data_IF_744472325301
#
_entry.id   IF_744472325301
#
_cell.length_a   1.000
_cell.length_b   1.000
_cell.length_c   1.000
_cell.angle_alpha   90.00
_cell.angle_beta   90.00
_cell.angle_gamma   90.00
#
_symmetry.space_group_name_H-M   'P 1'
#
loop_
_entity.id
_entity.type
_entity.pdbx_description
1 polymer ?
#
# COMPACT_ATOMS: atom_id res chain seq x y z
N UNK A 1 1.01 23.95 -19.15
CA UNK A 1 1.38 22.44 -18.42
C UNK A 1 2.24 21.92 -19.42
N UNK A 2 3.14 20.67 -18.54
CA UNK A 2 4.26 19.96 -19.80
C UNK A 2 3.76 18.70 -19.05
N UNK A 3 3.30 18.04 -19.72
CA UNK A 3 3.63 16.63 -19.46
C UNK A 3 4.70 15.57 -19.28
N UNK A 4 5.47 15.40 -18.13
CA UNK A 4 6.84 15.20 -17.97
C UNK A 4 6.17 13.24 -18.57
N UNK A 5 5.68 12.49 -18.51
CA UNK A 5 5.19 11.49 -18.40
C UNK A 5 3.58 10.77 -18.66
N UNK A 6 3.22 10.25 -20.02
CA UNK A 6 1.82 10.24 -20.50
C UNK A 6 1.51 8.79 -20.74
N UNK A 7 0.33 8.10 -20.62
CA UNK A 7 0.09 7.04 -20.98
C UNK A 7 0.28 6.11 -20.04
N UNK A 8 0.63 6.58 -18.74
CA UNK A 8 0.27 5.60 -17.75
C UNK A 8 -1.12 4.74 -17.76
N UNK A 9 -0.98 3.28 -16.78
CA UNK A 9 -2.04 2.69 -17.10
C UNK A 9 -2.86 3.36 -15.70
N UNK A 10 -4.37 3.22 -15.83
CA UNK A 10 -5.42 3.65 -15.30
C UNK A 10 -6.83 3.24 -15.40
N UNK A 11 -7.46 2.81 -13.84
CA UNK A 11 -8.79 2.58 -13.68
C UNK A 11 -9.07 3.17 -12.44
N UNK A 12 -10.40 2.57 -11.87
CA UNK A 12 -11.22 3.26 -10.60
C UNK A 12 -10.49 2.61 -9.53
N UNK A 13 -9.80 1.44 -9.43
CA UNK A 13 -9.19 0.85 -8.51
C UNK A 13 -8.00 0.88 -8.37
N UNK A 14 -7.39 0.99 -7.00
CA UNK A 14 -5.79 0.79 -6.87
C UNK A 14 -5.13 1.90 -7.51
N UNK A 15 -5.40 3.07 -7.94
CA UNK A 15 -4.60 3.79 -8.46
C UNK A 15 -3.24 4.71 -7.55
N UNK A 16 -3.08 4.36 -6.04
CA UNK A 16 -2.18 4.75 -5.95
C UNK A 16 -1.86 6.15 -5.64
N UNK A 17 -1.00 6.81 -6.47
CA UNK A 17 -0.48 8.08 -7.06
C UNK A 17 0.32 8.84 -6.12
N UNK A 18 1.02 8.40 -4.99
CA UNK A 18 1.89 9.11 -4.23
C UNK A 18 2.66 9.55 -5.15
N UNK A 19 3.37 10.94 -4.99
CA UNK A 19 4.33 11.87 -5.70
C UNK A 19 5.35 11.96 -4.79
N UNK A 20 6.49 11.97 -4.66
CA UNK A 20 7.43 12.69 -3.71
C UNK A 20 8.85 12.81 -4.42
N UNK A 21 9.69 14.08 -4.02
CA UNK A 21 10.66 14.09 -4.84
C UNK A 21 11.72 13.59 -3.78
N UNK A 22 13.17 12.92 -3.95
CA UNK A 22 14.03 12.30 -3.49
C UNK A 22 15.24 13.37 -2.96
N UNK A 23 15.45 13.17 -2.39
CA UNK A 23 17.19 14.03 -1.86
C UNK A 23 18.35 13.83 -3.05
N UNK A 24 18.16 12.91 -4.20
CA UNK A 24 18.79 13.17 -5.23
C UNK A 24 18.16 13.51 -6.65
N UNK A 25 16.95 14.33 -6.04
CA UNK A 25 16.41 14.90 -7.39
C UNK A 25 15.41 14.78 -8.26
N UNK A 26 14.93 13.60 -8.05
CA UNK A 26 14.73 12.65 -8.55
C UNK A 26 12.65 12.53 -8.26
N UNK A 27 12.30 12.29 -8.99
CA UNK A 27 10.29 12.33 -8.92
C UNK A 27 10.26 10.20 -8.85
N UNK A 28 9.70 10.20 -7.59
CA UNK A 28 9.25 8.75 -7.23
C UNK A 28 7.91 9.09 -6.81
N UNK A 29 6.95 8.29 -8.32
CA UNK A 29 5.77 7.73 -8.15
C UNK A 29 4.92 6.34 -7.78
N UNK A 30 4.30 6.40 -7.30
CA UNK A 30 4.04 5.39 -6.63
C UNK A 30 2.63 5.01 -8.08
N UNK A 31 2.45 3.37 -8.81
CA UNK A 31 1.42 3.37 -9.53
C UNK A 31 0.97 1.91 -9.22
N UNK A 32 -0.08 1.76 -8.85
CA UNK A 32 -0.86 0.60 -7.98
C UNK A 32 -1.25 -0.40 -9.24
N UNK A 33 -1.41 -1.67 -8.98
CA UNK A 33 -2.22 -2.98 -9.93
C UNK A 33 -3.27 -2.70 -10.64
N UNK A 34 -4.17 -1.44 -10.44
CA UNK A 34 -5.49 -0.83 -11.18
C UNK A 34 -6.68 -2.05 -10.70
N UNK A 35 -6.41 -2.20 -9.85
CA UNK A 35 -7.86 -3.80 -9.32
C UNK A 35 -7.45 -4.40 -9.95
N UNK A 36 -6.63 -5.17 -10.94
CA UNK A 36 -6.89 -6.42 -11.56
C UNK A 36 -6.51 -7.90 -10.35
N UNK A 37 -7.30 -8.76 -10.77
CA UNK A 37 -7.56 -9.80 -9.77
C UNK A 37 -8.55 -10.21 -9.02
N UNK A 38 -9.22 -8.53 -8.96
CA UNK A 38 -10.39 -8.58 -8.03
C UNK A 38 -11.65 -7.71 -8.04
N UNK A 39 -12.78 -7.61 -7.70
CA UNK A 39 -14.03 -7.30 -7.88
C UNK A 39 -14.52 -6.90 -9.29
N UNK A 40 -14.74 -5.57 -9.95
CA UNK A 40 -14.92 -5.42 -11.25
C UNK A 40 -13.52 -6.08 -12.33
N UNK A 41 -12.36 -6.07 -12.02
CA UNK A 41 -11.39 -6.48 -12.91
C UNK A 41 -11.03 -7.82 -12.32
N UNK A 42 -12.33 -8.36 -11.74
CA UNK A 42 -11.46 -10.49 -11.66
C UNK A 42 -10.72 -10.79 -12.70
N UNK A 43 -10.91 -10.59 -13.78
CA UNK A 43 -10.56 -11.65 -14.76
C UNK A 43 -9.34 -11.02 -15.73
N UNK A 44 -8.86 -9.67 -15.03
CA UNK A 44 -7.65 -8.93 -15.60
C UNK A 44 -6.52 -9.56 -15.25
N UNK A 45 -5.45 -9.85 -16.07
CA UNK A 45 -3.85 -10.23 -15.29
C UNK A 45 -3.37 -9.39 -15.04
N UNK A 46 -3.13 -9.63 -13.46
CA UNK A 46 -2.34 -8.45 -12.41
C UNK A 46 -0.73 -8.22 -13.35
N UNK A 47 -0.97 -7.04 -13.64
CA UNK A 47 0.78 -6.89 -13.94
C UNK A 47 1.95 -6.29 -12.98
N UNK A 48 1.91 -6.66 -12.05
CA UNK A 48 2.33 -6.25 -10.96
C UNK A 48 3.62 -6.90 -10.96
N UNK A 49 4.63 -8.22 -11.33
CA UNK A 49 4.84 -8.62 -11.96
C UNK A 49 5.98 -8.68 -13.06
N UNK A 50 4.92 -7.87 -13.97
CA UNK A 50 5.71 -7.97 -15.38
C UNK A 50 6.20 -6.34 -15.37
N UNK A 51 7.22 -7.01 -16.38
CA UNK A 51 8.47 -5.48 -16.88
C UNK A 51 8.11 -5.29 -18.33
N UNK A 52 8.61 -3.94 -18.55
CA UNK A 52 8.53 -3.63 -19.32
C UNK A 52 9.45 -4.03 -20.49
N UNK A 53 9.72 -4.46 -22.45
CA UNK A 53 10.19 -4.65 -22.93
C UNK A 53 11.01 -3.37 -23.65
N UNK A 54 12.12 -3.66 -24.56
CA UNK A 54 12.82 -2.36 -24.40
C UNK A 54 12.13 -1.69 -25.86
N UNK A 55 11.24 -2.94 -26.70
CA UNK A 55 10.19 -2.62 -27.99
C UNK A 55 9.70 -1.56 -26.94
N UNK A 56 8.62 -2.05 -26.16
CA UNK A 56 7.60 -1.43 -25.67
C UNK A 56 8.07 0.21 -25.07
N UNK A 57 9.25 0.26 -24.21
CA UNK A 57 9.66 1.55 -24.15
C UNK A 57 9.83 2.32 -25.05
N UNK A 58 10.53 1.95 -26.33
CA UNK A 58 10.36 2.51 -27.33
C UNK A 58 9.33 3.25 -28.11
N UNK A 59 8.74 2.38 -27.65
CA UNK A 59 6.95 2.65 -28.46
C UNK A 59 6.05 3.61 -27.14
N UNK A 60 6.79 3.51 -26.07
CA UNK A 60 6.07 4.62 -24.56
C UNK A 60 4.97 3.50 -24.66
N UNK A 61 4.81 2.73 -24.58
CA UNK A 61 4.10 1.82 -23.95
C UNK A 61 4.30 1.41 -22.47
N UNK A 62 3.68 1.97 -21.59
CA UNK A 62 3.48 1.30 -20.28
C UNK A 62 2.01 0.63 -19.66
N UNK A 63 1.63 -0.40 -19.89
CA UNK A 63 0.85 -1.27 -19.09
C UNK A 63 1.34 -2.12 -18.05
N UNK A 64 2.85 -2.45 -18.61
CA UNK A 64 3.31 -3.50 -17.40
C UNK A 64 3.88 -2.47 -16.09
N UNK A 65 3.44 -0.96 -16.52
CA UNK A 65 3.68 -0.42 -15.03
C UNK A 65 2.95 -0.28 -13.84
N UNK A 66 1.99 -1.11 -13.86
CA UNK A 66 0.83 -1.55 -13.04
C UNK A 66 1.85 -2.44 -11.74
N UNK A 67 1.41 -1.43 -10.41
CA UNK A 67 2.01 -2.38 -9.46
C UNK A 67 3.38 -2.22 -9.07
N UNK A 68 4.01 -0.42 -9.32
CA UNK A 68 5.31 -0.40 -9.13
C UNK A 68 5.48 0.89 -8.49
N UNK A 69 6.66 0.89 -7.79
CA UNK A 69 7.16 2.64 -7.43
C UNK A 69 7.69 2.85 -8.92
N UNK A 70 7.87 4.31 -9.58
CA UNK A 70 8.60 4.62 -10.82
C UNK A 70 9.79 5.68 -10.15
N UNK A 71 10.68 5.91 -10.58
CA UNK A 71 11.87 6.64 -10.39
C UNK A 71 12.08 7.20 -11.93
N UNK A 72 12.07 8.70 -11.90
CA UNK A 72 11.83 9.68 -13.25
C UNK A 72 13.09 10.67 -12.66
N UNK A 73 13.70 11.31 -13.98
CA UNK A 73 14.38 12.58 -14.10
C UNK A 73 12.98 13.98 -13.94
N UNK A 74 13.59 14.98 -13.33
CA UNK A 74 12.62 15.79 -13.30
C UNK A 74 12.10 16.34 -14.63
N UNK A 75 12.58 16.12 -15.79
CA UNK A 75 12.22 16.30 -17.10
C UNK A 75 10.89 14.98 -17.74
N UNK A 76 11.05 14.01 -16.86
CA UNK A 76 10.06 12.85 -17.18
C UNK A 76 11.05 11.70 -17.83
N UNK A 77 12.13 12.22 -17.64
CA UNK A 77 13.06 11.10 -19.02
C UNK A 77 13.59 10.03 -17.80
N UNK A 78 13.99 8.68 -18.09
CA UNK A 78 14.63 7.52 -17.51
C UNK A 78 15.68 7.63 -16.81
N UNK A 79 16.25 7.86 -15.82
CA UNK A 79 17.19 7.57 -15.07
C UNK A 79 18.45 7.17 -15.62
N UNK A 80 19.64 7.26 -16.03
CA UNK A 80 20.44 6.25 -16.33
C UNK A 80 21.13 5.27 -15.13
N UNK A 81 20.89 5.76 -14.06
CA UNK A 81 21.29 4.74 -13.14
C UNK A 81 19.62 4.28 -12.22
N UNK A 82 18.40 3.89 -12.82
CA UNK A 82 17.80 2.81 -12.31
C UNK A 82 18.31 1.60 -12.81
N UNK A 83 17.60 1.03 -11.66
CA UNK A 83 17.35 -0.90 -11.72
C UNK A 83 17.17 -0.86 -13.24
N UNK A 84 18.05 -2.10 -13.65
CA UNK A 84 17.65 -3.40 -15.01
C UNK A 84 17.09 -4.41 -14.32
N UNK A 85 16.04 -4.66 -15.21
CA UNK A 85 15.26 -5.60 -14.59
C UNK A 85 15.58 -6.92 -15.97
N UNK A 86 15.43 -7.72 -16.17
CA UNK A 86 16.04 -8.56 -17.40
C UNK A 86 16.66 -7.88 -18.81
N UNK A 87 17.59 -7.17 -18.22
CA UNK A 87 18.62 -6.59 -19.39
C UNK A 87 17.87 -4.89 -19.43
N UNK A 88 17.04 -4.58 -19.30
CA UNK A 88 15.94 -3.36 -19.73
C UNK A 88 16.42 -2.10 -18.75
N UNK A 89 16.26 -1.11 -18.38
CA UNK A 89 16.37 -0.65 -17.92
C UNK A 89 15.35 0.72 -18.31
N UNK A 90 14.31 1.23 -17.25
CA UNK A 90 12.97 1.75 -17.60
C UNK A 90 12.79 2.69 -16.55
N UNK A 91 11.47 3.26 -16.68
CA UNK A 91 11.71 4.01 -15.23
C UNK A 91 11.39 3.29 -13.70
N UNK A 92 10.68 2.37 -14.01
CA UNK A 92 10.64 0.85 -12.38
C UNK A 92 11.84 1.24 -11.93
N UNK A 93 11.63 1.68 -11.09
CA UNK A 93 12.50 1.56 -9.64
C UNK A 93 12.52 -0.06 -8.43
N UNK A 94 11.01 0.01 -8.03
CA UNK A 94 10.44 -1.36 -7.57
C UNK A 94 9.46 -1.91 -8.06
N UNK A 95 9.21 -3.54 -7.83
CA UNK A 95 7.94 -3.90 -8.69
C UNK A 95 7.37 -4.47 -7.50
N UNK A 96 5.81 -5.49 -7.99
CA UNK A 96 5.37 -6.57 -7.31
C UNK A 96 4.77 -5.76 -5.96
N UNK A 97 3.50 -4.42 -6.38
CA UNK A 97 3.16 -3.77 -5.31
C UNK A 97 1.51 -4.13 -5.62
N UNK A 98 0.70 -3.47 -4.91
CA UNK A 98 -0.61 -3.87 -5.04
C UNK A 98 -1.25 -2.12 -5.02
N UNK A 99 -1.30 -1.64 -3.73
CA UNK A 99 -1.87 -0.43 -3.73
C UNK A 99 -0.98 0.25 -2.61
N UNK A 100 0.05 0.59 -3.18
CA UNK A 100 1.20 1.84 -2.40
C UNK A 100 0.42 3.22 -2.15
N UNK A 101 -0.41 3.88 -1.25
CA UNK A 101 -0.57 5.03 -1.43
C UNK A 101 0.12 5.84 -0.29
N UNK A 102 1.45 5.66 0.88
CA UNK A 102 1.87 6.12 1.33
C UNK A 102 3.14 6.01 0.78
N UNK A 103 4.13 6.87 0.58
CA UNK A 103 5.25 7.34 0.42
C UNK A 103 6.43 8.76 1.05
N UNK A 104 7.22 8.13 2.10
CA UNK A 104 7.99 9.03 2.20
C UNK A 104 9.29 8.80 2.76
N UNK A 105 10.27 9.86 2.50
CA UNK A 105 11.56 9.60 2.55
C UNK A 105 12.02 10.31 4.33
N UNK A 106 12.72 9.23 4.91
CA UNK A 106 13.41 9.77 5.79
C UNK A 106 14.50 10.37 5.85
N UNK A 107 15.10 11.16 6.80
CA UNK A 107 15.74 11.91 6.82
C UNK A 107 16.89 11.63 6.55
N UNK A 108 17.76 10.31 6.47
CA UNK A 108 18.85 9.88 6.38
C UNK A 108 18.73 9.21 4.49
N UNK A 109 17.82 9.48 3.85
CA UNK A 109 17.46 10.00 2.63
C UNK A 109 16.79 7.85 2.18
N UNK A 110 16.49 6.79 3.15
CA UNK A 110 15.37 6.09 3.36
C UNK A 110 14.23 6.26 2.86
N UNK A 111 13.32 5.25 2.26
CA UNK A 111 12.34 5.72 1.23
C UNK A 111 11.31 4.52 2.09
N UNK A 112 10.84 4.81 3.22
CA UNK A 112 9.84 4.35 3.44
C UNK A 112 8.01 4.45 2.59
N UNK A 113 7.43 3.07 2.52
CA UNK A 113 6.23 2.87 2.06
C UNK A 113 5.24 2.21 2.90
N UNK A 114 3.84 2.55 3.11
CA UNK A 114 2.56 1.49 3.77
C UNK A 114 1.58 1.53 2.23
N UNK A 115 1.48 0.10 2.26
CA UNK A 115 0.65 -0.54 1.06
C UNK A 115 -0.90 -1.03 1.70
N UNK A 116 -1.61 -0.86 0.92
CA UNK A 116 -3.01 -1.89 1.13
C UNK A 116 -2.93 -3.50 0.20
N UNK A 117 -2.43 -4.04 1.08
CA UNK A 117 -3.09 -5.63 1.10
C UNK A 117 -4.59 -6.17 0.66
N UNK A 118 -5.10 -7.64 0.34
CA UNK A 118 -6.02 -8.01 -0.08
C UNK A 118 -6.62 -7.73 1.61
N UNK A 119 -7.28 -9.07 1.75
CA UNK A 119 -8.06 -9.41 3.15
C UNK A 119 -7.11 -9.62 4.01
N UNK A 120 -5.56 -9.43 3.83
CA UNK A 120 -4.94 -9.48 5.26
C UNK A 120 -3.46 -8.63 4.64
N UNK A 121 -2.86 -8.55 5.31
CA UNK A 121 -1.30 -8.03 5.01
C UNK A 121 -0.87 -6.61 4.33
N UNK A 122 -1.61 -5.91 4.84
CA UNK A 122 -1.13 -4.54 4.58
C UNK A 122 0.20 -4.63 5.27
N UNK A 123 0.80 -3.37 4.46
CA UNK A 123 2.15 -3.08 4.69
C UNK A 123 3.34 -2.04 4.92
N UNK A 124 4.10 -2.10 5.60
CA UNK A 124 4.82 -0.88 6.14
C UNK A 124 6.34 -1.94 5.22
N UNK A 125 6.67 -1.06 4.32
CA UNK A 125 7.46 -1.29 3.41
C UNK A 125 9.02 -0.15 3.39
N UNK A 126 10.21 -0.99 3.49
CA UNK A 126 11.39 -0.21 3.36
C UNK A 126 11.84 -0.25 1.41
N UNK A 127 11.66 0.91 1.06
CA UNK A 127 11.57 0.77 -0.46
C UNK A 127 13.36 0.51 -1.03
N UNK A 128 13.50 -0.50 -1.28
CA UNK A 128 15.20 -1.02 -1.99
C UNK A 128 15.42 -1.29 -3.29
N UNK A 129 16.20 -0.33 -4.37
CA UNK A 129 15.93 -0.08 -5.81
C UNK A 129 16.14 -1.63 -6.31
N UNK A 130 15.15 -1.90 -7.16
CA UNK A 130 15.43 -3.01 -8.02
C UNK A 130 14.52 -3.96 -6.93
N UNK A 131 14.07 -3.48 -5.71
CA UNK A 131 13.22 -5.03 -5.26
C UNK A 131 12.00 -5.26 -5.87
N UNK A 132 11.79 -6.50 -5.28
CA UNK A 132 10.19 -6.95 -6.05
C UNK A 132 9.47 -7.08 -4.70
N UNK A 133 8.28 -6.75 -4.48
CA UNK A 133 7.75 -6.47 -3.12
C UNK A 133 6.50 -7.95 -2.85
N UNK A 134 6.66 -8.76 -3.95
CA UNK A 134 5.69 -10.22 -3.97
C UNK A 134 4.49 -9.89 -4.42
N UNK A 135 3.92 -9.20 -4.49
CA UNK A 135 2.53 -9.39 -5.13
C UNK A 135 2.86 -9.24 -6.48
N UNK A 136 1.09 -9.93 -7.03
CA UNK A 136 0.23 -10.79 -6.47
C UNK A 136 1.02 -12.47 -5.81
N UNK A 137 1.65 -12.85 -5.67
CA UNK A 137 2.17 -13.96 -5.13
C UNK A 137 2.38 -14.34 -4.23
N UNK A 138 2.69 -13.55 -3.44
CA UNK A 138 2.87 -13.07 -1.82
C UNK A 138 2.38 -11.56 -1.31
N UNK A 139 1.80 -12.14 -0.45
CA UNK A 139 1.13 -11.05 0.50
C UNK A 139 1.75 -10.98 1.63
N UNK A 140 2.53 -9.58 2.15
CA UNK A 140 3.28 -9.78 3.21
C UNK A 140 4.72 -10.63 3.43
N UNK A 141 4.66 -11.26 4.11
CA UNK A 141 5.80 -12.27 4.53
C UNK A 141 5.69 -13.70 3.52
N UNK A 142 6.52 -13.97 2.72
CA UNK A 142 6.34 -15.38 2.38
C UNK A 142 6.62 -16.49 3.11
N UNK A 143 4.93 -16.65 3.87
CA UNK A 143 4.84 -17.52 4.58
C UNK A 143 3.44 -18.88 4.97
N UNK A 144 2.62 -18.48 3.51
CA UNK A 144 1.79 -19.75 3.27
C UNK A 144 0.78 -19.09 4.58
N UNK A 145 0.84 -18.38 4.58
CA UNK A 145 -0.28 -17.85 6.14
C UNK A 145 -1.29 -17.20 5.71
N UNK A 146 -2.79 -17.24 5.61
CA UNK A 146 -3.79 -16.63 5.33
C UNK A 146 -4.24 -16.10 4.03
N UNK A 147 -3.04 -16.22 3.19
CA UNK A 147 -2.90 -16.00 1.77
C UNK A 147 -2.62 -16.92 0.71
N UNK A 148 -3.01 -17.02 -0.52
CA UNK A 148 -2.75 -17.64 -1.46
C UNK A 148 -2.94 -17.01 -3.06
N UNK A 149 -2.02 -17.32 -3.94
CA UNK A 149 -2.20 -16.69 -5.07
C UNK A 149 -3.79 -17.85 -5.96
N UNK A 150 -4.94 -17.04 -6.15
CA UNK A 150 -6.01 -17.02 -7.31
C UNK A 150 -5.76 -16.54 -8.11
N UNK A 151 -5.08 -17.29 -9.57
CA UNK A 151 -5.44 -16.13 -11.07
C UNK A 151 -6.54 -16.76 -11.16
N UNK A 152 -7.36 -15.54 -11.12
CA UNK A 152 -8.58 -15.74 -11.71
C UNK A 152 -8.38 -15.18 -13.57
N UNK A 153 -7.31 -14.40 -14.21
CA UNK A 153 -7.95 -14.22 -15.07
C UNK A 153 -7.02 -15.49 -15.78
N UNK A 154 -6.59 -16.67 -15.48
CA UNK A 154 -5.94 -18.06 -15.89
C UNK A 154 -7.01 -19.17 -15.76
N UNK A 155 -8.31 -18.67 -14.90
CA UNK A 155 -9.38 -19.30 -14.60
C UNK A 155 -10.18 -20.11 -15.84
N UNK A 156 -10.70 -21.12 -15.60
CA UNK A 156 -11.41 -21.95 -16.76
C UNK A 156 -12.92 -21.56 -16.27
N UNK A 157 -14.05 -21.07 -17.51
CA UNK A 157 -15.11 -21.38 -17.32
C UNK A 157 -15.68 -20.14 -16.70
N UNK A 158 -14.81 -18.98 -16.71
CA UNK A 158 -14.81 -17.64 -16.16
C UNK A 158 -16.15 -16.92 -16.08
N UNK A 159 -16.94 -17.46 -16.49
CA UNK A 159 -18.65 -16.77 -16.51
C UNK A 159 -19.06 -16.94 -15.48
N UNK A 160 -18.73 -18.30 -14.60
CA UNK A 160 -18.98 -19.51 -13.96
C UNK A 160 -18.99 -18.91 -12.50
N UNK A 161 -17.58 -18.31 -12.46
CA UNK A 161 -16.54 -18.40 -11.14
C UNK A 161 -16.90 -16.74 -10.98
N UNK A 162 -17.13 -17.05 -9.09
CA UNK A 162 -16.91 -16.04 -8.20
C UNK A 162 -16.08 -16.37 -7.25
N UNK A 163 -15.45 -14.81 -6.98
CA UNK A 163 -14.56 -14.85 -5.85
C UNK A 163 -15.32 -15.10 -4.56
N UNK A 164 -14.80 -16.13 -3.62
CA UNK A 164 -15.46 -16.60 -2.46
C UNK A 164 -15.26 -15.40 -1.48
N UNK A 165 -13.90 -14.30 -1.98
CA UNK A 165 -13.43 -13.24 -0.31
C UNK A 165 -12.83 -14.09 0.16
N UNK A 166 -12.20 -15.30 0.14
CA UNK A 166 -11.50 -15.98 0.98
C UNK A 166 -9.87 -16.06 1.07
N UNK A 167 -9.02 -14.54 0.36
CA UNK A 167 -8.05 -14.38 0.57
C UNK A 167 -7.10 -15.44 -0.54
N UNK A 168 -7.58 -16.20 -1.51
CA UNK A 168 -7.11 -17.66 -1.71
C UNK A 168 -6.97 -18.70 -1.19
N UNK A 169 -7.29 -18.98 0.03
CA UNK A 169 -7.31 -19.84 0.83
C UNK A 169 -8.66 -21.05 0.65
N UNK A 170 -9.70 -20.18 0.01
CA UNK A 170 -10.87 -21.39 -0.31
C UNK A 170 -11.12 -20.50 -1.84
N UNK A 171 -11.31 -21.29 -2.62
CA UNK A 171 -11.68 -21.01 -4.48
C UNK A 171 -12.47 -21.62 -4.61
N UNK A 172 -12.97 -21.04 -5.75
CA UNK A 172 -13.85 -21.65 -6.56
C UNK A 172 -13.48 -23.17 -7.54
N UNK A 173 -14.17 -23.79 -7.78
CA UNK A 173 -13.03 -24.84 -8.81
C UNK A 173 -12.55 -23.97 -10.07
N UNK A 174 -12.04 -24.49 -10.56
CA UNK A 174 -11.62 -23.98 -12.20
C UNK A 174 -10.74 -22.76 -12.11
N UNK A 175 -10.04 -22.22 -10.82
CA UNK A 175 -8.99 -21.25 -10.57
C UNK A 175 -7.65 -21.70 -9.93
N UNK A 176 -6.70 -21.61 -10.83
CA UNK A 176 -5.55 -21.73 -10.50
C UNK A 176 -4.93 -21.17 -9.27
N UNK A 177 -3.86 -22.04 -7.91
CA UNK A 177 -3.80 -21.33 -7.02
C UNK A 177 -2.24 -21.79 -7.07
N UNK A 178 -1.57 -20.69 -6.50
CA UNK A 178 -0.23 -21.16 -6.30
C UNK A 178 0.28 -20.20 -5.01
N UNK A 179 0.86 -21.13 -3.75
CA UNK A 179 1.39 -21.03 -2.98
C UNK A 179 2.07 -19.73 -2.58
N UNK A 180 2.41 -19.13 -1.91
CA UNK A 180 3.28 -18.16 -1.82
C UNK A 180 4.91 -18.72 -1.94
N UNK A 181 5.65 -19.68 -1.05
CA UNK A 181 6.47 -20.54 -1.10
C UNK A 181 6.74 -21.24 -2.54
N UNK A 182 5.79 -21.72 -3.37
CA UNK A 182 5.89 -22.25 -4.54
C UNK A 182 6.59 -20.79 -5.83
N UNK A 183 6.08 -20.03 -5.56
CA UNK A 183 6.56 -18.51 -6.35
C UNK A 183 8.60 -18.82 -6.42
N UNK A 184 8.79 -18.57 -8.04
CA UNK A 184 10.43 -18.98 -7.90
C UNK A 184 10.68 -17.47 -8.12
N UNK A 185 10.23 -16.36 -7.94
CA UNK A 185 10.66 -14.83 -8.51
C UNK A 185 11.82 -14.80 -7.58
N UNK A 186 12.77 -13.57 -7.99
CA UNK A 186 14.02 -12.91 -7.52
C UNK A 186 13.75 -11.62 -6.81
N UNK A 187 14.93 -11.08 -6.45
CA UNK A 187 14.93 -9.99 -5.05
C UNK A 187 13.73 -9.88 -4.27
N UNK A 188 12.92 -10.88 -3.59
CA UNK A 188 11.72 -10.66 -3.65
C UNK A 188 12.39 -9.72 -1.87
N UNK A 189 11.62 -8.84 -1.51
CA UNK A 189 11.72 -8.11 -0.23
C UNK A 189 10.34 -8.18 1.04
N UNK A 190 10.69 -8.79 1.81
CA UNK A 190 9.52 -9.13 3.01
C UNK A 190 9.48 -7.36 3.51
N UNK A 191 7.72 -7.36 4.20
CA UNK A 191 7.90 -5.83 4.54
C UNK A 191 8.50 -5.93 5.95
N UNK A 192 8.76 -4.46 6.42
CA UNK A 192 9.42 -4.39 8.06
C UNK A 192 8.09 -4.70 8.71
N UNK A 193 6.55 -4.75 8.34
CA UNK A 193 5.61 -5.01 9.34
C UNK A 193 4.39 -5.17 8.50
N UNK A 194 3.46 -6.15 8.57
CA UNK A 194 2.11 -6.06 8.55
C UNK A 194 1.44 -6.06 9.16
N UNK A 195 0.30 -5.33 9.07
CA UNK A 195 -1.07 -5.09 9.64
C UNK A 195 -2.30 -5.32 9.28
N UNK A 196 -2.46 -6.72 9.22
CA UNK A 196 -2.28 -7.96 9.73
C UNK A 196 -2.30 -9.12 9.05
N UNK A 197 -0.61 -9.93 9.32
CA UNK A 197 -0.64 -10.89 8.90
C UNK A 197 -1.85 -12.49 9.90
N UNK A 198 -2.59 -13.15 9.23
CA UNK A 198 -3.16 -14.22 10.11
C UNK A 198 -3.34 -15.91 9.52
N UNK A 199 -3.75 -16.70 10.07
CA UNK A 199 -3.43 -18.17 9.85
C UNK A 199 -4.62 -18.41 9.32
N UNK A 200 -4.24 -19.41 8.12
CA UNK A 200 -5.31 -20.03 7.56
C UNK A 200 -6.10 -20.16 8.02
N UNK A 201 -6.83 -20.60 9.21
CA UNK A 201 -7.71 -21.14 10.17
C UNK A 201 -8.64 -19.59 10.40
N UNK A 202 -7.85 -18.24 10.35
CA UNK A 202 -8.89 -17.20 10.34
C UNK A 202 -10.56 -17.32 9.25
N UNK A 203 -11.20 -16.66 9.85
CA UNK A 203 -12.85 -16.34 9.50
C UNK A 203 -12.43 -15.14 9.05
N UNK A 204 -12.36 -15.37 7.46
CA UNK A 204 -12.66 -13.82 6.74
C UNK A 204 -14.65 -13.77 6.68
N UNK A 205 -14.98 -14.37 7.07
CA UNK A 205 -16.71 -13.84 7.27
C UNK A 205 -16.97 -13.84 8.65
N UNK A 206 -16.62 -12.62 8.88
CA UNK A 206 -16.77 -12.18 10.29
C UNK A 206 -18.60 -11.48 10.32
N UNK A 207 -19.40 -12.36 10.98
CA UNK A 207 -20.82 -11.40 11.51
C UNK A 207 -21.02 -10.40 12.15
N UNK A 208 -20.11 -10.03 12.79
CA UNK A 208 -19.91 -8.50 13.65
C UNK A 208 -20.00 -7.48 12.67
N UNK A 209 -19.56 -7.69 11.29
CA UNK A 209 -19.67 -6.82 10.35
C UNK A 209 -21.23 -6.66 8.97
N UNK A 210 -21.54 -7.40 9.34
CA UNK A 210 -22.78 -8.06 8.74
C UNK A 210 -22.62 -8.05 7.13
N UNK A 211 -23.09 -7.27 6.20
CA UNK A 211 -23.11 -7.25 5.05
C UNK A 211 -22.06 -6.68 4.33
N UNK A 212 -21.20 -5.88 5.10
CA UNK A 212 -19.98 -5.05 4.89
C UNK A 212 -18.68 -5.92 5.53
N UNK A 213 -18.43 -7.17 5.52
CA UNK A 213 -17.86 -8.07 6.10
C UNK A 213 -16.16 -7.84 5.81
N UNK A 214 -15.95 -6.94 4.62
CA UNK A 214 -14.27 -6.20 4.26
C UNK A 214 -13.90 -5.38 5.64
N UNK A 215 -15.15 -4.81 6.20
CA UNK A 215 -14.08 -3.91 7.55
C UNK A 215 -13.51 -4.60 8.53
N UNK A 216 -14.19 -5.65 9.18
CA UNK A 216 -13.60 -7.36 9.75
C UNK A 216 -12.20 -7.61 9.26
N UNK A 217 -12.06 -8.00 8.08
CA UNK A 217 -10.95 -8.35 7.60
C UNK A 217 -9.47 -7.50 8.48
N UNK A 218 -8.82 -8.59 8.43
CA UNK A 218 -7.62 -8.16 9.27
C UNK A 218 -6.75 -7.26 8.32
N UNK A 219 -7.15 -6.20 8.30
CA UNK A 219 -6.44 -5.17 7.60
C UNK A 219 -6.34 -3.48 8.55
N UNK A 220 -5.76 -2.63 7.88
CA UNK A 220 -6.19 -1.68 8.47
C UNK A 220 -6.18 -0.62 6.83
N UNK A 221 -6.33 -0.70 6.06
CA UNK A 221 -6.15 0.09 4.74
C UNK A 221 -5.48 1.40 5.06
N UNK A 222 -4.12 1.69 5.09
CA UNK A 222 -3.64 2.56 5.09
C UNK A 222 -3.44 3.29 4.30
N UNK A 223 -3.49 5.01 4.02
CA UNK A 223 -4.10 5.74 3.19
C UNK A 223 -3.21 6.51 2.71
N UNK A 224 -2.21 6.76 3.87
CA UNK A 224 -0.60 7.80 3.27
C UNK A 224 0.33 6.88 4.83
N UNK A 225 1.71 7.53 4.16
CA UNK A 225 2.99 7.44 5.41
C UNK A 225 3.67 8.67 5.02
N UNK A 226 3.59 9.10 6.47
CA UNK A 226 4.52 10.35 6.80
C UNK A 226 5.50 9.85 8.02
N UNK A 227 6.95 10.56 7.64
CA UNK A 227 7.90 10.39 8.94
C UNK A 227 7.96 11.76 9.54
N UNK A 228 7.66 11.40 10.94
CA UNK A 228 7.40 12.36 11.75
C UNK A 228 9.11 12.80 12.13
N UNK A 229 9.48 14.00 11.64
CA UNK A 229 10.50 14.91 12.19
C UNK A 229 11.44 15.75 12.65
N UNK A 230 9.72 15.82 13.77
CA UNK A 230 10.03 16.81 14.89
C UNK A 230 10.01 18.17 15.11
N UNK A 231 10.84 18.95 15.82
CA UNK A 231 10.82 20.13 15.33
C UNK A 231 11.54 20.82 17.23
N UNK A 232 11.16 22.06 17.23
CA UNK A 232 11.54 22.56 18.43
C UNK A 232 10.28 22.39 19.97
N UNK A 233 9.68 22.00 19.18
CA UNK A 233 8.11 21.47 20.19
C UNK A 233 8.08 19.88 20.00
N UNK A 234 8.93 19.22 19.82
CA UNK A 234 8.76 17.74 19.42
C UNK A 234 8.04 17.21 20.60
N UNK A 235 6.54 16.15 20.05
CA UNK A 235 6.23 15.95 20.97
C UNK A 235 7.20 14.20 21.53
N UNK A 236 7.15 14.43 23.08
CA UNK A 236 8.16 13.54 24.18
C UNK A 236 7.77 11.86 23.51
N UNK A 237 9.29 11.60 22.40
CA UNK A 237 9.27 9.50 22.26
C UNK A 237 8.83 9.22 21.26
N UNK A 238 8.41 10.42 20.25
CA UNK A 238 7.72 10.39 18.83
C UNK A 238 8.96 10.97 18.26
N UNK A 239 10.20 10.36 18.47
CA UNK A 239 11.40 10.70 17.59
C UNK A 239 11.62 9.16 16.77
N UNK A 240 11.64 9.51 15.20
CA UNK A 240 11.98 8.37 14.30
C UNK A 240 10.91 7.39 14.28
N UNK A 241 9.57 8.38 13.99
CA UNK A 241 7.93 7.87 14.07
C UNK A 241 7.58 7.48 12.37
N UNK A 242 6.63 7.08 12.00
CA UNK A 242 6.29 6.69 11.15
C UNK A 242 4.96 7.03 11.20
N UNK A 243 4.09 7.89 10.87
CA UNK A 243 2.63 8.28 11.29
C UNK A 243 1.95 7.15 9.54
N UNK A 244 0.85 6.77 10.19
CA UNK A 244 0.10 5.92 9.02
C UNK A 244 -1.68 5.98 9.11
N UNK A 245 -1.96 6.94 8.73
CA UNK A 245 -3.70 6.81 8.51
C UNK A 245 -4.15 6.05 8.20
N UNK A 246 -5.43 5.45 8.85
CA UNK A 246 -6.33 4.20 8.54
C UNK A 246 -7.38 4.43 8.22
N UNK A 247 -7.82 4.16 7.06
CA UNK A 247 -9.53 4.51 6.47
C UNK A 247 -10.41 3.28 7.24
N UNK A 248 -10.42 2.66 7.08
CA UNK A 248 -11.16 1.22 7.81
C UNK A 248 -11.17 1.25 9.11
N UNK A 249 -10.41 1.49 10.20
CA UNK A 249 -10.13 1.63 11.33
C UNK A 249 -10.71 3.08 12.25
N UNK A 250 -10.58 4.00 11.62
CA UNK A 250 -10.30 5.43 12.48
C UNK A 250 -9.69 5.96 13.01
N UNK A 251 -8.55 5.32 12.84
CA UNK A 251 -7.30 6.22 13.88
C UNK A 251 -5.99 6.11 13.06
N UNK A 252 -5.02 7.13 13.55
CA UNK A 252 -3.69 7.20 13.02
C UNK A 252 -2.64 6.24 13.95
N UNK A 253 -1.87 5.56 12.61
CA UNK A 253 -0.89 4.60 13.68
C UNK A 253 0.13 5.63 13.82
N UNK A 254 0.62 4.95 15.03
CA UNK A 254 2.73 5.76 15.04
C UNK A 254 3.34 4.64 15.23
N UNK A 255 4.05 4.41 13.85
CA UNK A 255 4.95 3.11 14.39
C UNK A 255 6.52 3.56 14.39
N UNK A 256 6.76 3.09 15.85
CA UNK A 256 8.30 3.32 15.74
C UNK A 256 9.46 2.80 14.93
N UNK A 257 10.18 3.45 14.59
CA UNK A 257 11.63 3.07 13.52
C UNK A 257 12.90 3.30 14.85
N UNK A 258 13.47 2.43 14.29
CA UNK A 258 15.01 2.56 14.80
C UNK A 258 15.70 3.95 14.12
N UNK A 259 17.03 4.11 14.58
CA UNK A 259 17.87 5.66 14.82
C UNK A 259 17.39 5.52 13.05
N UNK A 260 17.88 4.36 12.52
CA UNK A 260 18.83 4.11 11.12
C UNK A 260 17.86 3.79 10.42
N UNK A 261 16.21 4.09 10.81
CA UNK A 261 14.79 3.73 9.81
C UNK A 261 15.79 2.57 9.36
N UNK A 262 15.98 1.24 9.64
CA UNK A 262 16.40 -0.25 9.02
C UNK A 262 14.93 -1.13 9.38
N UNK A 263 14.58 -0.69 10.81
CA UNK A 263 13.57 -1.86 11.16
C UNK A 263 12.92 -1.21 11.96
N UNK A 264 11.95 -1.74 12.20
CA UNK A 264 10.39 -0.98 13.13
C UNK A 264 10.88 -1.47 14.64
N UNK A 265 10.48 -0.81 15.45
CA UNK A 265 9.96 -1.23 17.06
C UNK A 265 8.98 -1.33 17.22
N UNK A 266 8.78 -2.33 18.01
CA UNK A 266 7.15 -3.02 19.05
C UNK A 266 6.27 -2.84 17.70
N UNK A 267 5.01 -2.66 18.14
CA UNK A 267 3.71 -2.55 17.29
C UNK A 267 3.14 -0.97 17.00
N UNK A 268 2.39 -1.01 15.76
CA UNK A 268 1.88 -0.04 15.30
C UNK A 268 1.47 0.28 16.15
N UNK A 269 0.63 1.75 17.14
CA UNK A 269 0.14 2.04 18.18
C UNK A 269 -1.19 2.88 17.80
N UNK A 270 -2.16 2.56 17.74
CA UNK A 270 -3.48 3.27 17.48
C UNK A 270 -3.30 4.70 18.55
N UNK A 271 -3.62 5.80 17.33
CA UNK A 271 -4.07 7.33 18.01
C UNK A 271 -5.49 7.78 17.64
N UNK A 272 -5.90 8.90 17.79
CA UNK A 272 -6.98 9.37 17.39
C UNK A 272 -8.51 8.58 17.03
N UNK A 273 -8.59 8.11 17.68
CA UNK A 273 -9.69 6.93 17.40
C UNK A 273 -11.00 7.56 17.48
N UNK A 274 -11.56 7.80 16.20
CA UNK A 274 -12.87 8.10 15.61
C UNK A 274 -13.75 7.50 14.91
N UNK A 275 -15.14 8.37 14.57
CA UNK A 275 -15.74 7.24 13.39
C UNK A 275 -15.40 7.87 11.53
N UNK A 276 -14.09 8.32 12.08
CA UNK A 276 -13.54 8.85 10.49
C UNK A 276 -12.79 8.25 9.44
N UNK A 277 -12.51 8.45 8.29
CA UNK A 277 -11.59 7.64 7.43
C UNK A 277 -10.43 8.77 7.14
N UNK A 278 -9.27 8.08 8.00
CA UNK A 278 -8.28 9.37 8.22
C UNK A 278 -7.49 8.74 6.58
N UNK A 279 -7.33 10.34 5.98
CA UNK A 279 -6.84 10.10 4.18
C UNK A 279 -5.42 10.58 4.09
N UNK A 280 -4.79 11.49 5.34
CA UNK A 280 -3.18 12.13 5.23
C UNK A 280 -2.85 12.35 6.26
N UNK A 281 -1.60 12.60 6.93
CA UNK A 281 -1.16 13.29 8.10
C UNK A 281 -0.24 14.09 7.77
N UNK A 282 -0.09 15.16 8.28
CA UNK A 282 1.17 16.42 8.11
C UNK A 282 1.76 16.78 9.94
N UNK A 283 2.90 16.63 10.39
CA UNK A 283 3.42 17.65 11.28
C UNK A 283 3.53 19.38 10.79
N UNK A 284 3.64 20.30 11.56
CA UNK A 284 4.07 21.80 11.33
C UNK A 284 5.43 21.51 11.87
N UNK A 285 6.37 22.69 11.41
CA UNK A 285 7.79 22.51 11.74
C UNK A 285 8.53 22.51 13.15
N UNK A 286 7.16 22.68 14.21
CA UNK A 286 7.75 23.06 16.02
C UNK A 286 7.59 21.60 16.24
N UNK A 287 6.83 20.80 15.15
CA UNK A 287 5.83 19.41 15.73
C UNK A 287 5.14 19.38 16.65
N UNK A 288 4.64 20.19 17.53
CA UNK A 288 3.58 19.78 18.37
C UNK A 288 2.47 19.77 17.98
N UNK A 289 1.79 19.62 15.95
CA UNK A 289 0.65 20.19 15.76
C UNK A 289 0.61 19.47 14.59
N UNK A 290 -0.30 18.26 14.44
CA UNK A 290 -0.85 17.22 13.25
C UNK A 290 -2.11 18.25 12.67
N UNK A 291 -2.26 17.83 11.28
CA UNK A 291 -2.65 18.53 10.51
C UNK A 291 -3.20 17.17 9.38
N UNK A 292 -4.07 17.04 9.33
CA UNK A 292 -4.98 15.45 9.38
C UNK A 292 -6.33 15.92 8.16
N UNK A 293 -6.02 15.15 6.98
CA UNK A 293 -7.38 14.75 6.32
C UNK A 293 -8.36 13.81 6.58
N UNK A 294 -9.89 13.74 6.39
CA UNK A 294 -10.68 12.79 6.50
C UNK A 294 -11.59 12.71 4.88
N UNK A 295 -11.90 11.47 4.69
CA UNK A 295 -12.65 11.23 3.22
C UNK A 295 -14.11 11.70 3.66
N UNK A 296 -14.67 12.41 2.72
CA UNK A 296 -16.18 12.53 2.89
C UNK A 296 -17.38 11.77 2.90
N UNK A 297 -17.22 10.40 2.73
CA UNK A 297 -18.17 9.34 2.42
C UNK A 297 -17.47 7.71 2.55
N UNK A 298 -18.12 7.00 2.88
CA UNK A 298 -17.78 5.65 3.34
C UNK A 298 -17.64 5.06 4.42
N UNK A 299 -17.45 3.84 4.52
CA UNK A 299 -17.45 3.30 6.09
C UNK A 299 -16.50 3.14 6.53
N UNK A 300 -16.61 2.88 7.96
CA UNK A 300 -15.74 2.91 9.03
C UNK A 300 -16.34 2.13 10.46
N UNK A 301 -15.47 1.40 10.72
CA UNK A 301 -15.53 0.47 11.98
C UNK A 301 -15.64 1.50 13.30
N UNK A 302 -16.59 0.98 14.06
CA UNK A 302 -16.98 1.92 15.48
C UNK A 302 -16.31 0.92 17.07
N UNK A 303 -16.16 1.96 17.61
CA UNK A 303 -15.53 1.72 19.26
C UNK A 303 -16.49 -0.05 19.16
N UNK A 304 -17.46 -0.31 19.09
CA UNK A 304 -18.04 -2.03 19.11
C UNK A 304 -17.84 -2.46 17.96
N UNK A 305 -17.22 -2.35 16.96
CA UNK A 305 -16.52 -3.15 16.09
C UNK A 305 -17.41 -3.49 15.00
N UNK A 306 -18.94 -2.90 15.00
CA UNK A 306 -19.54 -2.86 14.34
C UNK A 306 -19.31 -1.75 12.81
N UNK A 307 -19.88 -1.49 11.76
CA UNK A 307 -19.83 -0.74 10.93
C UNK A 307 -21.00 0.33 10.98
N UNK A 308 -20.34 1.88 10.90
CA UNK A 308 -21.03 3.23 9.96
C UNK A 308 -20.56 3.36 9.04
N UNK A 309 -21.63 4.35 8.13
CA UNK A 309 -21.13 5.19 7.12
C UNK A 309 -21.36 6.26 7.82
N UNK A 310 -21.43 6.75 8.60
CA UNK A 310 -21.81 8.16 9.17
C UNK A 310 -20.74 8.68 10.27
N UNK A 311 -19.81 9.15 8.96
CA UNK A 311 -18.66 10.12 9.61
C UNK A 311 -18.74 11.12 10.37
N UNK A 312 -17.54 11.25 11.59
CA UNK A 312 -17.68 12.12 12.30
C UNK A 312 -17.81 13.93 11.52
N UNK A 313 -16.78 13.75 10.85
CA UNK A 313 -16.27 14.95 10.41
C UNK A 313 -16.09 14.61 8.86
N UNK A 314 -16.75 14.78 7.75
CA UNK A 314 -16.87 14.58 6.70
C UNK A 314 -16.16 15.30 6.05
N UNK A 315 -15.07 14.69 5.25
CA UNK A 315 -14.03 15.56 4.38
C UNK A 315 -13.40 16.94 4.89
N UNK A 316 -12.77 16.62 5.71
CA UNK A 316 -12.48 17.79 7.04
C UNK A 316 -10.72 18.09 6.98
N UNK A 317 -10.28 19.08 7.16
CA UNK A 317 -9.16 19.24 7.53
C UNK A 317 -9.04 19.53 9.31
N UNK A 318 -8.48 18.52 9.79
CA UNK A 318 -8.60 18.36 11.44
C UNK A 318 -7.04 18.70 11.77
N UNK A 319 -7.46 19.96 13.16
CA UNK A 319 -5.97 20.29 13.77
C UNK A 319 -5.73 19.83 15.14
N UNK A 320 -5.04 18.46 15.15
CA UNK A 320 -4.60 17.75 16.40
C UNK A 320 -3.06 19.25 17.07
N UNK A 321 -3.38 19.46 18.30
CA UNK A 321 -2.39 19.99 18.86
C UNK A 321 -1.55 19.63 20.46
N UNK A 322 -0.69 18.79 20.45
CA UNK A 322 -0.19 18.43 21.57
C UNK A 322 -0.02 19.16 23.07
N UNK A 323 -0.56 18.96 23.62
CA UNK A 323 -0.53 19.50 25.19
C UNK A 323 -0.22 18.24 26.29
N UNK A 324 0.95 19.22 26.79
CA UNK A 324 1.82 18.27 27.83
C UNK A 324 0.78 18.01 29.26
N UNK A 325 0.67 17.42 30.03
CA UNK A 325 -0.26 16.79 31.01
C UNK A 325 0.76 16.95 32.10
#
# INVERSE_FOLDING_TARGET
>A
PVDLLAGLPSSKDHQAGRLVIGPDHKIYYTLGDQGHNQLTYLFEPNYAQSLPTQQELKNKDFHAYSGKVLRLNLDGSIPRDNPSFNGVTSHVYTLGHRNPQGLAFAPNGKLLQAEQGPNSDDEINLVVKGGNYGWPNVAGYKDDSGYAYANYSAATNKSQIKDLGQNGIKVAAGVPVTKESEWTGKNFIAPLKTLFTVQDTYNYNDPMCGDMTYICWPTVAPSSAYVYTGGKKAIPGWENTLLVPSLKRGVIFRIKMDQTYSTTYDDAIPMFKSNNRYRDVIANPEGNTLYVLTDPEGNVQKDDGSVTNQLENPGALIKFTYKAK
#
